data_IF_547627095129
#
_entry.id   IF_547627095129
#
_cell.length_a   1.000
_cell.length_b   1.000
_cell.length_c   1.000
_cell.angle_alpha   90.00
_cell.angle_beta   90.00
_cell.angle_gamma   90.00
#
_symmetry.space_group_name_H-M   'P 1'
#
loop_
_entity.id
_entity.type
_entity.pdbx_description
1 polymer ?
#
# COMPACT_ATOMS: atom_id res chain seq x y z
N UNK A 1 -6.46 24.75 11.32
CA UNK A 1 -6.22 23.05 10.73
C UNK A 1 -6.98 22.61 9.77
N UNK A 2 -7.83 22.61 9.69
CA UNK A 2 -8.82 21.79 8.04
C UNK A 2 -8.09 22.19 6.98
N UNK A 3 -7.69 23.92 6.54
CA UNK A 3 -7.44 24.39 5.71
C UNK A 3 -5.92 23.63 5.51
N UNK A 4 -5.18 23.90 6.60
CA UNK A 4 -3.58 23.23 6.61
C UNK A 4 -3.42 21.93 5.73
N UNK A 5 -4.42 21.06 6.05
CA UNK A 5 -4.84 19.41 5.99
C UNK A 5 -4.97 19.66 3.97
N UNK A 6 -6.02 20.03 3.80
CA UNK A 6 -6.71 20.82 2.73
C UNK A 6 -5.11 21.00 1.17
N UNK A 7 -4.44 22.14 1.91
CA UNK A 7 -2.99 22.80 1.54
C UNK A 7 -2.24 21.20 1.19
N UNK A 8 -1.99 20.45 2.51
CA UNK A 8 -0.72 19.48 2.00
C UNK A 8 -1.35 18.08 1.42
N UNK A 9 -2.72 18.34 0.92
CA UNK A 9 -3.39 17.29 0.67
C UNK A 9 -3.22 17.73 -1.44
N UNK A 10 -4.31 18.64 -1.25
CA UNK A 10 -3.74 19.27 -2.95
C UNK A 10 -2.33 19.77 -3.62
N UNK A 11 -0.85 20.02 -2.80
CA UNK A 11 0.21 19.94 -2.87
C UNK A 11 0.74 18.45 -3.18
N UNK A 12 0.43 17.55 -2.55
CA UNK A 12 1.03 16.67 -3.28
C UNK A 12 -0.17 15.95 -3.88
N UNK A 13 -1.38 15.44 -4.25
CA UNK A 13 -1.96 15.10 -5.73
C UNK A 13 -1.96 16.06 -6.56
N UNK A 14 -2.01 17.88 -6.60
CA UNK A 14 -2.27 18.30 -7.71
C UNK A 14 -2.90 17.91 -8.97
N UNK A 15 -4.53 17.42 -8.43
CA UNK A 15 -5.17 17.15 -9.22
C UNK A 15 -6.54 18.06 -8.98
N UNK A 16 -7.33 18.30 -10.06
CA UNK A 16 -8.22 19.82 -9.71
C UNK A 16 -9.83 19.10 -9.37
N UNK A 17 -9.58 17.66 -9.64
CA UNK A 17 -11.20 16.75 -9.06
C UNK A 17 -10.81 16.79 -7.60
N UNK A 18 -9.70 16.78 -7.25
CA UNK A 18 -9.17 16.75 -5.88
C UNK A 18 -9.37 17.84 -5.26
N UNK A 19 -9.08 18.58 -5.56
CA UNK A 19 -9.10 20.14 -5.01
C UNK A 19 -10.46 20.72 -4.60
N UNK A 20 -11.57 19.96 -5.82
CA UNK A 20 -13.04 20.70 -5.79
C UNK A 20 -13.46 19.65 -5.09
N UNK A 21 -13.16 18.10 -4.85
CA UNK A 21 -13.46 17.32 -3.75
C UNK A 21 -13.23 18.30 -2.18
N UNK A 22 -12.00 18.52 -1.90
CA UNK A 22 -11.75 18.96 -0.99
C UNK A 22 -12.01 20.19 -0.58
N UNK A 23 -13.04 21.18 -1.01
CA UNK A 23 -13.77 22.33 -1.36
C UNK A 23 -15.00 21.95 -0.37
N UNK A 24 -15.46 20.61 -0.82
CA UNK A 24 -17.28 20.18 -0.48
C UNK A 24 -16.81 19.49 0.98
N UNK A 25 -15.90 18.92 1.55
CA UNK A 25 -15.47 18.73 2.99
C UNK A 25 -15.07 19.68 3.86
N UNK A 26 -16.46 19.06 4.72
CA UNK A 26 -16.32 20.77 5.99
C UNK A 26 -16.77 20.36 7.42
N UNK A 27 -16.75 18.71 7.63
CA UNK A 27 -16.97 17.95 8.33
C UNK A 27 -15.76 17.25 9.37
N UNK A 28 -15.64 17.57 10.36
CA UNK A 28 -14.44 16.64 10.96
C UNK A 28 -14.98 15.79 12.29
N UNK A 29 -14.49 14.82 12.58
CA UNK A 29 -14.52 13.65 13.65
C UNK A 29 -13.69 13.37 14.04
N UNK A 30 -13.38 13.24 15.76
CA UNK A 30 -11.78 12.85 16.02
C UNK A 30 -12.17 11.56 16.69
N UNK A 31 -11.25 10.58 16.82
CA UNK A 31 -11.61 9.29 17.36
C UNK A 31 -9.43 9.05 17.51
N UNK A 32 -10.01 8.68 19.27
CA UNK A 32 -8.55 8.27 19.62
C UNK A 32 -8.54 6.98 20.20
N UNK A 33 -7.73 6.00 20.18
CA UNK A 33 -7.39 5.20 20.94
C UNK A 33 -6.19 4.83 21.25
N UNK A 34 -5.67 4.46 22.48
CA UNK A 34 -4.70 4.57 23.31
C UNK A 34 -3.68 5.65 22.37
N UNK A 35 -2.41 4.98 21.87
CA UNK A 35 -1.26 6.20 20.70
C UNK A 35 -1.46 6.20 19.56
N UNK A 36 -3.43 6.35 19.36
CA UNK A 36 -3.29 6.58 18.36
C UNK A 36 -4.49 7.05 18.10
N UNK A 37 -4.07 8.59 17.59
CA UNK A 37 -5.61 9.72 17.01
C UNK A 37 -5.58 9.71 15.83
N UNK A 38 -6.87 9.49 15.27
CA UNK A 38 -7.33 9.74 14.34
C UNK A 38 -8.20 11.15 13.95
N UNK A 39 -8.41 11.95 12.97
CA UNK A 39 -8.85 13.59 12.47
C UNK A 39 -9.54 12.19 10.99
N UNK A 40 -10.67 12.56 11.15
CA UNK A 40 -11.73 12.12 9.88
C UNK A 40 -11.95 13.59 9.39
N UNK A 41 -11.76 14.04 8.12
CA UNK A 41 -12.44 14.81 7.39
C UNK A 41 -13.50 14.46 6.39
N UNK A 42 -14.55 15.21 6.30
CA UNK A 42 -15.58 14.03 5.30
C UNK A 42 -16.52 15.68 5.18
N UNK A 43 -17.30 15.22 3.89
CA UNK A 43 -18.65 15.37 3.63
C UNK A 43 -19.72 15.44 3.99
N UNK A 44 -20.74 16.17 4.86
CA UNK A 44 -22.00 16.16 5.43
C UNK A 44 -22.90 14.80 5.34
N UNK A 45 -22.82 15.00 3.76
CA UNK A 45 -24.09 13.65 3.65
C UNK A 45 -23.31 12.55 3.43
N UNK A 46 -21.90 12.19 3.39
CA UNK A 46 -21.17 10.78 3.79
C UNK A 46 -21.43 10.08 4.78
N UNK A 47 -21.99 8.68 4.77
CA UNK A 47 -21.85 7.93 5.62
C UNK A 47 -21.04 7.30 5.88
N UNK A 48 -20.05 8.21 7.14
CA UNK A 48 -18.95 7.19 8.09
C UNK A 48 -19.64 5.75 8.47
N UNK A 49 -18.76 4.96 7.95
CA UNK A 49 -18.67 3.61 8.91
C UNK A 49 -17.70 3.70 10.07
N UNK A 50 -18.27 4.66 10.88
CA UNK A 50 -17.71 4.20 12.16
C UNK A 50 -17.55 3.38 12.85
N UNK A 51 -17.96 1.97 12.87
CA UNK A 51 -17.70 0.83 13.73
C UNK A 51 -16.61 0.22 12.71
N UNK A 52 -16.52 0.26 11.44
CA UNK A 52 -15.20 -0.65 10.96
C UNK A 52 -14.17 0.54 10.74
N UNK A 53 -14.20 2.03 11.19
CA UNK A 53 -12.80 2.65 11.77
C UNK A 53 -12.42 2.44 12.88
N UNK A 54 -13.31 1.89 13.76
CA UNK A 54 -13.01 1.85 15.11
C UNK A 54 -11.91 0.52 15.21
N UNK A 55 -12.79 -0.82 14.25
CA UNK A 55 -12.47 -2.24 14.21
C UNK A 55 -10.99 -2.20 13.91
N UNK A 56 -10.59 -0.92 12.30
CA UNK A 56 -9.39 -1.07 12.54
C UNK A 56 -8.61 -0.44 13.47
N UNK A 57 -9.25 0.87 13.86
CA UNK A 57 -8.16 1.04 14.93
C UNK A 57 -7.50 0.65 16.01
N UNK A 58 -8.26 -0.97 16.43
CA UNK A 58 -8.22 -1.72 17.42
C UNK A 58 -6.71 -2.99 16.53
N UNK A 59 -7.15 -3.17 15.53
CA UNK A 59 -6.14 -3.81 14.57
C UNK A 59 -4.39 -2.86 14.66
N UNK A 60 -5.05 -1.78 14.11
CA UNK A 60 -3.26 -1.14 14.30
C UNK A 60 -3.24 -0.90 15.53
N UNK A 61 -3.40 -0.90 16.29
CA UNK A 61 -2.98 -0.68 17.84
C UNK A 61 -2.21 -2.25 18.33
N UNK A 62 -2.48 -3.30 17.97
CA UNK A 62 -1.97 -4.63 17.87
C UNK A 62 -0.60 -4.48 17.66
N UNK A 63 -0.08 -3.48 16.54
CA UNK A 63 0.83 -3.31 15.84
C UNK A 63 1.66 -2.20 16.58
N UNK A 64 0.87 -0.82 16.82
CA UNK A 64 1.88 0.44 17.11
C UNK A 64 1.90 0.23 18.90
N UNK A 65 1.43 -0.77 19.62
CA UNK A 65 1.83 -0.91 21.00
C UNK A 65 3.54 -1.56 20.90
N UNK A 66 3.90 -2.08 19.85
CA UNK A 66 5.30 -2.33 19.71
C UNK A 66 6.11 -1.37 19.41
N UNK A 67 5.65 -0.09 18.97
CA UNK A 67 6.45 0.82 18.44
C UNK A 67 6.31 2.35 19.29
N UNK A 68 7.13 2.81 20.13
CA UNK A 68 7.57 3.50 21.17
C UNK A 68 7.27 5.11 20.07
N UNK A 69 5.87 5.38 19.91
CA UNK A 69 5.29 6.36 19.18
C UNK A 69 3.89 6.94 19.25
N UNK A 70 3.30 7.87 19.19
CA UNK A 70 2.48 8.23 19.13
C UNK A 70 1.72 8.91 17.46
N UNK A 71 0.94 8.00 17.04
CA UNK A 71 0.08 7.89 15.51
C UNK A 71 -0.93 9.09 15.90
N UNK A 72 -0.37 10.32 14.85
CA UNK A 72 -1.78 11.12 14.54
C UNK A 72 -1.96 10.27 12.69
N UNK A 73 -2.72 10.27 12.45
CA UNK A 73 -3.65 10.07 11.46
C UNK A 73 -4.54 10.82 10.78
N UNK A 74 -4.20 11.05 9.56
CA UNK A 74 -5.78 12.16 8.66
C UNK A 74 -6.45 11.33 7.94
N UNK A 75 -7.83 11.05 8.27
CA UNK A 75 -8.60 10.31 7.17
C UNK A 75 -9.21 11.21 6.05
N UNK A 76 -9.28 11.41 5.08
CA UNK A 76 -10.10 11.69 3.82
C UNK A 76 -11.22 11.24 3.33
N UNK A 77 -10.76 9.69 2.95
CA UNK A 77 -11.62 8.82 2.73
C UNK A 77 -12.50 9.53 1.23
N UNK A 78 -11.88 9.84 0.52
CA UNK A 78 -12.59 10.50 -0.81
C UNK A 78 -13.01 9.38 -1.94
N UNK A 79 -14.23 9.46 -2.68
CA UNK A 79 -14.39 8.47 -3.37
C UNK A 79 -13.68 7.78 -4.80
N UNK A 80 -12.47 8.29 -4.69
CA UNK A 80 -11.96 8.23 -6.27
C UNK A 80 -11.56 6.93 -6.05
N UNK A 81 -10.87 6.28 -7.01
CA UNK A 81 -10.52 4.96 -7.04
C UNK A 81 -9.14 5.08 -7.80
N UNK A 82 -8.17 4.10 -7.58
CA UNK A 82 -7.07 4.02 -8.65
C UNK A 82 -7.48 3.02 -9.73
N UNK A 83 -7.08 3.74 -10.45
CA UNK A 83 -7.55 2.41 -12.26
C UNK A 83 -6.53 2.84 -13.02
N UNK A 84 -5.66 1.85 -13.85
CA UNK A 84 -5.09 1.56 -14.88
C UNK A 84 -5.06 2.74 -15.61
N UNK A 85 -4.27 2.99 -16.10
CA UNK A 85 -4.05 4.32 -17.66
C UNK A 85 -2.97 3.83 -18.27
N UNK A 86 -3.35 3.52 -19.49
CA UNK A 86 -2.39 3.39 -20.13
C UNK A 86 -1.39 4.20 -20.94
N UNK A 87 -1.51 5.34 -20.44
CA UNK A 87 -0.67 6.64 -20.77
C UNK A 87 0.27 6.76 -19.60
N UNK A 88 -0.13 6.88 -18.27
CA UNK A 88 1.16 7.06 -17.50
C UNK A 88 0.70 6.93 -16.49
N UNK A 89 1.60 6.29 -15.62
CA UNK A 89 1.33 5.70 -14.24
C UNK A 89 1.85 6.81 -13.19
N UNK A 90 1.56 7.75 -12.26
CA UNK A 90 1.79 8.69 -11.58
C UNK A 90 1.57 8.51 -9.91
N UNK A 91 1.63 9.10 -9.29
CA UNK A 91 1.61 8.91 -7.67
C UNK A 91 -0.10 8.83 -7.69
N UNK A 92 -0.86 10.07 -8.14
CA UNK A 92 -2.35 9.81 -8.51
C UNK A 92 -2.95 8.76 -8.47
N UNK A 93 -2.30 8.01 -9.33
CA UNK A 93 -2.91 6.76 -9.59
C UNK A 93 -2.44 5.33 -9.16
N UNK A 94 -1.47 5.87 -8.12
CA UNK A 94 -1.12 4.56 -7.58
C UNK A 94 -0.97 4.96 -6.00
N UNK A 95 -0.93 6.07 -5.06
CA UNK A 95 -0.93 6.19 -3.72
C UNK A 95 -2.16 6.34 -3.49
N UNK A 96 -2.73 6.03 -2.28
CA UNK A 96 -3.87 5.99 -1.48
C UNK A 96 -3.89 7.11 -0.36
N UNK A 97 -2.38 7.48 0.38
CA UNK A 97 -1.84 7.83 1.39
C UNK A 97 -0.23 8.14 0.90
N UNK A 98 -0.14 8.95 2.50
CA UNK A 98 1.32 9.50 2.22
C UNK A 98 1.87 9.69 3.74
N UNK A 99 3.04 10.20 3.90
CA UNK A 99 3.82 10.39 5.13
C UNK A 99 4.71 11.44 5.02
N UNK A 100 4.86 12.97 5.25
CA UNK A 100 6.08 13.59 5.15
C UNK A 100 7.46 13.19 6.18
N UNK A 101 8.24 12.52 5.77
CA UNK A 101 9.56 12.04 6.54
C UNK A 101 9.60 13.50 7.86
N UNK A 102 9.43 14.55 7.94
CA UNK A 102 9.70 15.64 8.56
C UNK A 102 8.38 15.83 9.37
N UNK A 103 7.46 15.28 9.02
CA UNK A 103 6.20 15.45 10.07
C UNK A 103 5.18 13.84 10.59
N UNK A 104 5.00 14.33 11.56
CA UNK A 104 3.90 13.01 12.34
C UNK A 104 2.91 12.60 12.21
N UNK A 105 2.07 13.52 10.94
CA UNK A 105 1.32 13.00 10.34
C UNK A 105 0.75 12.11 9.10
N UNK A 106 0.07 10.78 9.54
CA UNK A 106 0.02 9.80 8.44
C UNK A 106 -1.82 10.43 7.35
N UNK A 107 -1.25 10.92 6.03
CA UNK A 107 -2.26 11.34 5.52
C UNK A 107 -2.71 10.24 4.44
N UNK A 108 -4.48 9.46 5.19
CA UNK A 108 -4.96 8.64 3.87
C UNK A 108 -6.11 9.59 3.12
N UNK A 109 -6.15 9.32 2.10
CA UNK A 109 -6.90 10.40 1.31
C UNK A 109 -7.94 9.79 0.69
N UNK A 110 -7.48 8.16 -0.13
CA UNK A 110 -8.91 7.37 -0.60
C UNK A 110 -9.51 6.53 0.43
N UNK A 111 -10.88 6.28 -0.01
CA UNK A 111 -11.60 5.21 1.01
C UNK A 111 -10.99 3.67 0.59
N UNK A 112 -10.91 3.74 -0.66
CA UNK A 112 -10.40 2.43 -0.65
C UNK A 112 -9.13 2.02 -0.19
N UNK A 113 -8.73 0.77 0.13
CA UNK A 113 -7.28 -0.02 0.71
C UNK A 113 -7.03 0.64 1.80
N UNK A 114 -8.11 1.68 2.95
CA UNK A 114 -7.82 2.78 3.77
C UNK A 114 -6.85 1.77 4.69
N UNK A 115 -7.72 0.67 5.41
CA UNK A 115 -7.36 -0.22 6.37
C UNK A 115 -5.52 -0.88 6.29
N UNK A 116 -5.47 -1.38 4.80
CA UNK A 116 -3.90 -1.93 4.78
C UNK A 116 -2.90 -0.65 4.21
N UNK A 117 -3.59 0.35 4.02
CA UNK A 117 -2.69 1.73 3.65
C UNK A 117 -2.20 2.29 5.47
N UNK A 118 -3.31 2.30 6.16
CA UNK A 118 -2.84 3.09 7.50
C UNK A 118 -1.83 2.00 8.00
N UNK A 119 -1.62 0.60 7.89
CA UNK A 119 -0.75 -0.54 8.68
C UNK A 119 0.48 -0.68 7.83
N UNK A 120 0.23 -0.04 6.91
CA UNK A 120 1.73 0.21 5.47
C UNK A 120 2.85 1.10 6.44
N UNK A 121 2.02 2.29 6.50
CA UNK A 121 2.42 3.30 6.81
C UNK A 121 3.15 3.34 8.18
N UNK A 122 2.44 2.92 9.06
CA UNK A 122 2.49 2.38 10.16
C UNK A 122 4.04 1.51 10.38
N UNK A 123 3.80 0.49 9.15
CA UNK A 123 5.29 -0.25 9.07
C UNK A 123 6.39 -0.03 8.97
N UNK A 124 6.09 1.35 8.15
CA UNK A 124 7.53 2.31 8.16
C UNK A 124 8.41 2.73 9.28
N UNK A 125 7.20 3.36 10.32
CA UNK A 125 7.89 3.68 11.67
C UNK A 125 8.85 2.10 12.26
N UNK A 126 9.02 1.25 11.65
CA UNK A 126 9.43 -0.24 12.37
C UNK A 126 10.29 -0.21 11.81
N UNK A 127 11.61 0.48 12.16
CA UNK A 127 13.28 0.33 12.13
C UNK A 127 13.84 -1.05 11.97
N UNK A 128 12.56 -1.95 12.38
CA UNK A 128 13.25 -3.40 12.67
C UNK A 128 12.76 -4.10 10.87
N UNK A 129 11.57 -4.04 10.26
CA UNK A 129 10.73 -4.23 9.47
C UNK A 129 11.53 -3.68 8.46
N UNK A 130 12.20 -2.70 7.92
CA UNK A 130 13.02 -2.35 6.86
C UNK A 130 14.04 -0.80 7.35
N UNK A 131 15.03 -1.17 6.38
CA UNK A 131 16.56 -0.41 6.72
C UNK A 131 16.54 0.31 4.84
N UNK A 132 17.59 0.89 4.85
CA UNK A 132 18.17 1.36 3.45
C UNK A 132 18.46 0.47 2.84
N UNK A 133 18.20 0.12 1.45
CA UNK A 133 18.77 -0.99 0.41
C UNK A 133 19.96 0.20 -0.17
N UNK A 134 20.98 -0.50 -0.21
CA UNK A 134 22.63 -0.28 -0.77
C UNK A 134 22.10 0.52 -2.04
N UNK A 135 22.54 1.33 -2.12
CA UNK A 135 22.68 2.02 -3.83
C UNK A 135 23.28 0.94 -5.07
N UNK A 136 23.97 -0.22 -4.27
CA UNK A 136 24.78 -0.67 -5.52
C UNK A 136 23.51 -1.99 -5.60
N UNK A 137 22.76 -2.28 -4.63
CA UNK A 137 21.10 -3.14 -5.27
C UNK A 137 20.23 -2.68 -5.87
N UNK A 138 20.27 -1.47 -5.45
CA UNK A 138 18.60 -0.32 -6.04
C UNK A 138 19.27 -0.43 -7.69
N UNK A 139 20.65 0.00 -7.89
CA UNK A 139 20.97 -0.49 -9.26
C UNK A 139 20.99 -1.63 -10.02
N UNK A 140 21.37 -2.86 -9.15
CA UNK A 140 20.90 -4.41 -10.17
C UNK A 140 19.64 -4.53 -10.25
N UNK A 141 18.98 -4.34 -8.99
CA UNK A 141 17.52 -4.04 -9.44
C UNK A 141 17.10 -3.49 -10.51
N UNK A 142 17.48 -2.13 -10.79
CA UNK A 142 17.19 -1.31 -11.80
C UNK A 142 17.36 -1.57 -13.05
N UNK A 143 18.25 -2.29 -12.99
CA UNK A 143 18.79 -2.98 -14.49
C UNK A 143 18.18 -3.99 -14.80
N UNK A 144 18.28 -5.20 -13.67
CA UNK A 144 17.52 -6.68 -14.23
C UNK A 144 16.06 -6.36 -15.01
N UNK A 145 15.21 -5.79 -14.20
CA UNK A 145 13.94 -5.53 -13.95
C UNK A 145 13.82 -4.31 -15.22
N UNK A 146 14.51 -3.32 -15.97
CA UNK A 146 14.74 -2.32 -16.59
C UNK A 146 13.51 -1.13 -16.19
N UNK A 147 14.07 -0.89 -14.95
CA UNK A 147 13.46 0.40 -14.16
C UNK A 147 14.14 1.88 -14.48
N UNK A 148 13.56 2.51 -15.22
CA UNK A 148 14.05 3.72 -15.54
C UNK A 148 13.80 5.50 -14.53
N UNK A 149 12.53 4.67 -13.48
CA UNK A 149 12.43 5.90 -12.36
C UNK A 149 13.58 5.78 -11.57
N UNK A 150 13.66 6.96 -10.77
CA UNK A 150 14.92 7.45 -10.05
C UNK A 150 14.40 8.06 -8.95
N UNK A 151 13.45 7.48 -8.52
CA UNK A 151 13.04 7.75 -7.48
C UNK A 151 12.71 6.14 -6.64
N UNK A 152 12.93 5.35 -7.19
CA UNK A 152 12.22 4.07 -7.03
C UNK A 152 13.32 3.84 -5.45
N UNK A 153 12.05 3.45 -4.30
CA UNK A 153 12.58 2.94 -3.77
C UNK A 153 12.29 1.08 -3.17
N UNK A 154 13.29 0.14 -3.22
CA UNK A 154 12.83 -1.62 -3.04
C UNK A 154 12.30 -1.51 -1.57
N UNK A 155 12.70 -0.58 -0.48
CA UNK A 155 11.65 -0.77 1.20
C UNK A 155 10.24 -1.01 1.00
N UNK A 156 9.64 -0.03 0.20
CA UNK A 156 8.46 -0.79 -0.14
C UNK A 156 7.69 -2.11 -0.56
N UNK A 157 8.87 -2.35 -1.22
CA UNK A 157 8.08 -3.93 -1.20
C UNK A 157 8.28 -4.78 -0.13
N UNK A 158 8.84 -4.65 0.54
CA UNK A 158 9.55 -5.63 2.49
C UNK A 158 7.85 -4.78 2.86
N UNK A 159 8.04 -3.22 3.34
CA UNK A 159 7.08 -2.57 3.89
C UNK A 159 5.55 -2.96 2.98
N UNK A 160 5.94 -3.37 2.39
CA UNK A 160 3.91 -3.59 1.57
C UNK A 160 3.63 -5.07 1.40
N UNK A 161 4.71 -5.71 1.42
CA UNK A 161 4.66 -7.77 2.18
C UNK A 161 4.71 -7.72 3.26
N UNK A 162 5.06 -7.25 3.93
CA UNK A 162 4.78 -7.83 5.41
C UNK A 162 3.21 -6.61 5.95
N UNK A 163 2.98 -5.76 5.02
CA UNK A 163 1.16 -4.93 5.44
C UNK A 163 0.28 -5.38 4.35
N UNK A 164 0.94 -6.65 3.49
CA UNK A 164 -0.08 -7.58 3.03
C UNK A 164 -0.61 -8.74 4.20
N UNK A 165 0.90 -9.32 4.33
CA UNK A 165 0.85 -10.25 5.63
C UNK A 165 -0.04 -10.26 7.06
N UNK A 166 0.42 -9.42 7.86
CA UNK A 166 -0.35 -9.23 9.11
C UNK A 166 -1.81 -8.14 8.97
N UNK A 167 -2.48 -7.70 7.37
CA UNK A 167 -3.60 -7.70 6.99
C UNK A 167 -4.81 -8.69 6.97
N UNK A 168 -4.15 -9.63 6.08
CA UNK A 168 -4.70 -11.10 6.16
C UNK A 168 -4.70 -11.52 7.67
N UNK A 169 -3.92 -11.53 8.87
CA UNK A 169 -4.01 -12.04 9.61
C UNK A 169 -5.20 -11.61 10.21
N UNK A 170 -5.27 -10.71 10.26
CA UNK A 170 -6.48 -10.06 10.97
C UNK A 170 -7.26 -9.89 10.72
N UNK A 171 -7.66 -10.01 9.46
CA UNK A 171 -8.88 -10.14 8.90
C UNK A 171 -9.43 -11.94 9.24
N UNK A 172 -8.51 -12.92 9.05
CA UNK A 172 -8.42 -13.97 9.51
C UNK A 172 -8.91 -14.44 10.84
N UNK A 173 -8.64 -13.25 11.34
CA UNK A 173 -8.67 -13.63 13.20
C UNK A 173 -10.16 -12.94 13.49
N UNK A 174 -10.30 -11.58 12.72
CA UNK A 174 -11.52 -11.18 13.13
C UNK A 174 -13.19 -11.55 12.31
N UNK A 175 -12.58 -12.35 11.26
CA UNK A 175 -13.30 -12.55 10.86
C UNK A 175 -13.81 -14.19 10.39
N UNK A 176 -12.71 -15.42 11.24
CA UNK A 176 -12.67 -16.36 11.60
C UNK A 176 -13.19 -16.84 10.34
N UNK A 177 -11.90 -16.46 9.33
CA UNK A 177 -11.47 -16.83 7.88
C UNK A 177 -10.42 -17.67 8.13
N UNK A 178 -10.37 -19.09 7.29
CA UNK A 178 -8.99 -19.44 6.83
C UNK A 178 -8.07 -18.90 6.00
N UNK A 179 -6.83 -18.45 6.92
CA UNK A 179 -5.59 -17.35 6.86
C UNK A 179 -5.08 -18.31 5.37
N UNK A 180 -5.10 -19.47 5.31
CA UNK A 180 -4.00 -19.71 3.97
C UNK A 180 -5.07 -19.83 2.71
N UNK A 181 -6.46 -19.72 2.65
CA UNK A 181 -7.53 -19.99 2.10
C UNK A 181 -7.47 -18.15 1.35
N UNK A 182 -7.34 -17.09 2.56
CA UNK A 182 -7.66 -15.77 2.12
C UNK A 182 -6.10 -15.22 1.56
N UNK A 183 -4.94 -16.10 1.90
CA UNK A 183 -3.34 -15.63 1.34
C UNK A 183 -3.23 -16.22 -0.43
N UNK A 184 -4.08 -17.32 -0.56
CA UNK A 184 -3.88 -18.08 -1.79
C UNK A 184 -4.83 -16.99 -2.75
N UNK A 185 -6.05 -16.99 -2.23
CA UNK A 185 -6.60 -15.60 -3.05
C UNK A 185 -5.82 -14.44 -3.13
N UNK A 186 -5.38 -14.28 -2.33
CA UNK A 186 -4.34 -12.84 -2.58
C UNK A 186 -3.15 -13.00 -3.55
N UNK A 187 -2.29 -13.91 -3.56
CA UNK A 187 -1.72 -14.29 -4.04
C UNK A 187 -2.13 -14.75 -5.81
N UNK A 188 -3.31 -14.90 -5.84
CA UNK A 188 -3.99 -15.13 -7.11
C UNK A 188 -4.13 -13.94 -7.95
N UNK A 189 -4.81 -12.98 -6.85
CA UNK A 189 -4.85 -11.48 -6.98
C UNK A 189 -3.69 -10.68 -7.65
N UNK A 190 -3.09 -10.34 -7.03
CA UNK A 190 -1.35 -10.08 -6.85
C UNK A 190 -0.80 -10.79 -8.37
N UNK A 191 -0.89 -12.03 -8.57
CA UNK A 191 -0.37 -12.62 -9.62
C UNK A 191 -1.41 -11.55 -11.20
N UNK A 192 -2.21 -11.59 -10.80
CA UNK A 192 -3.72 -10.94 -11.89
C UNK A 192 -3.09 -9.72 -11.92
N UNK A 193 -2.55 -8.83 -10.80
CA UNK A 193 -1.63 -7.41 -11.51
C UNK A 193 -0.79 -7.33 -11.74
N UNK A 194 0.03 -8.34 -11.57
CA UNK A 194 1.34 -8.34 -12.78
C UNK A 194 1.00 -8.82 -13.64
N UNK A 195 0.06 -9.67 -13.80
CA UNK A 195 -0.52 -9.36 -15.76
C UNK A 195 -1.24 -8.70 -16.41
N UNK A 196 -1.68 -7.74 -15.40
CA UNK A 196 -1.95 -6.55 -16.50
C UNK A 196 -0.99 -5.31 -16.71
N UNK A 197 0.01 -5.20 -15.54
CA UNK A 197 0.99 -4.63 -15.67
C UNK A 197 1.92 -4.79 -16.50
N UNK A 198 2.10 -6.19 -16.88
CA UNK A 198 3.26 -6.89 -17.85
C UNK A 198 2.43 -6.69 -19.54
N UNK A 199 1.36 -5.97 -19.14
CA UNK A 199 0.27 -5.96 -20.78
C UNK A 199 0.78 -4.06 -20.89
N UNK A 200 0.82 -3.52 -19.82
CA UNK A 200 1.02 -2.33 -20.51
C UNK A 200 2.34 -1.91 -21.64
N UNK A 201 1.95 -0.75 -22.33
CA UNK A 201 3.24 -0.31 -22.86
C UNK A 201 4.56 -0.29 -22.33
N UNK A 202 5.61 -0.90 -22.42
CA UNK A 202 6.91 -0.91 -21.53
C UNK A 202 7.14 0.06 -21.37
N UNK A 203 7.43 1.45 -22.15
CA UNK A 203 7.50 3.00 -21.96
C UNK A 203 6.80 3.03 -20.62
N UNK A 204 5.41 2.38 -20.43
CA UNK A 204 4.49 3.27 -19.37
C UNK A 204 4.66 2.67 -18.10
N UNK A 205 5.50 1.56 -17.80
CA UNK A 205 5.84 0.69 -16.34
C UNK A 205 7.05 0.57 -16.17
N UNK A 206 8.21 1.24 -17.02
CA UNK A 206 9.58 1.76 -16.92
C UNK A 206 9.46 2.98 -16.42
N UNK A 207 8.82 4.03 -17.31
CA UNK A 207 9.15 5.33 -16.71
C UNK A 207 8.10 5.80 -15.81
N UNK A 208 7.08 4.75 -14.78
CA UNK A 208 6.26 4.93 -14.49
C UNK A 208 6.65 6.25 -13.01
N UNK A 209 6.26 6.71 -12.78
CA UNK A 209 7.01 8.12 -11.64
C UNK A 209 6.35 7.63 -10.34
N UNK A 210 6.59 6.16 -9.55
CA UNK A 210 5.70 5.34 -9.05
C UNK A 210 7.30 4.83 -8.02
N UNK A 211 6.86 3.43 -7.48
CA UNK A 211 7.47 2.05 -6.72
C UNK A 211 6.13 0.64 -7.12
N UNK A 212 5.86 1.06 -8.25
CA UNK A 212 4.82 -0.01 -8.52
C UNK A 212 5.42 -1.20 -9.00
N UNK A 213 6.42 -0.98 -9.07
CA UNK A 213 7.51 -2.57 -8.95
C UNK A 213 7.82 -2.73 -7.46
N UNK A 214 7.88 -1.95 -6.40
CA UNK A 214 7.89 -2.76 -5.29
C UNK A 214 6.35 -2.93 -4.47
N UNK A 215 5.39 -2.19 -4.92
CA UNK A 215 4.09 -2.77 -4.16
C UNK A 215 3.39 -3.94 -5.07
N UNK A 216 3.74 -3.97 -6.21
CA UNK A 216 2.90 -5.00 -7.06
C UNK A 216 3.97 -6.18 -7.09
N UNK A 217 4.91 -5.81 -8.36
CA UNK A 217 5.94 -7.21 -8.66
C UNK A 217 6.60 -8.06 -7.79
N UNK A 218 7.60 -7.05 -7.03
CA UNK A 218 8.42 -7.11 -5.97
C UNK A 218 8.11 -8.37 -4.48
N UNK A 219 6.48 -7.51 -4.32
CA UNK A 219 5.60 -8.16 -3.42
C UNK A 219 5.37 -9.56 -3.84
N UNK A 220 4.55 -9.64 -5.05
CA UNK A 220 3.93 -10.84 -5.89
C UNK A 220 5.30 -11.91 -5.76
N UNK A 221 6.44 -11.67 -5.87
CA UNK A 221 7.66 -12.58 -6.36
C UNK A 221 7.92 -13.13 -4.69
N UNK A 222 8.01 -12.15 -3.63
CA UNK A 222 8.09 -12.86 -2.58
C UNK A 222 7.07 -13.93 -1.57
N UNK A 223 5.84 -13.63 -2.65
CA UNK A 223 4.69 -14.00 -1.49
C UNK A 223 4.83 -15.74 -2.17
N UNK A 224 4.61 -15.47 -3.64
CA UNK A 224 4.61 -16.55 -4.55
C UNK A 224 5.86 -17.73 -4.32
N UNK A 225 6.62 -17.03 -3.27
CA UNK A 225 8.22 -17.76 -3.04
C UNK A 225 7.90 -17.90 -1.95
N UNK A 226 6.99 -18.08 -1.10
CA UNK A 226 6.99 -17.38 0.49
C UNK A 226 7.72 -18.55 1.07
N UNK A 227 7.69 -20.16 0.87
CA UNK A 227 8.32 -21.20 1.28
C UNK A 227 9.69 -21.30 1.19
N UNK A 228 10.65 -21.00 0.10
CA UNK A 228 11.66 -20.50 -0.01
C UNK A 228 12.20 -19.06 0.35
N UNK A 229 11.34 -18.40 0.73
CA UNK A 229 11.97 -16.93 1.30
C UNK A 229 12.15 -17.37 2.44
N UNK A 230 11.09 -17.58 3.65
CA UNK A 230 11.10 -18.21 4.96
C UNK A 230 12.20 -18.96 5.83
N UNK A 231 12.84 -19.38 4.66
CA UNK A 231 14.16 -20.36 4.85
C UNK A 231 15.33 -19.45 5.01
N UNK A 232 15.60 -18.37 3.96
CA UNK A 232 16.39 -17.79 4.27
C UNK A 232 16.31 -16.00 4.57
N UNK A 233 15.12 -15.76 4.42
CA UNK A 233 14.78 -14.01 5.41
C UNK A 233 15.17 -14.08 6.71
N UNK A 234 15.68 -13.46 7.14
CA UNK A 234 16.34 -12.38 8.30
C UNK A 234 15.71 -11.68 8.92
N UNK A 235 15.47 -11.12 10.13
CA UNK A 235 15.12 -10.00 10.76
C UNK A 235 16.50 -9.36 11.67
N UNK A 236 16.25 -8.21 11.65
CA UNK A 236 16.08 -7.38 10.38
C UNK A 236 16.27 -8.13 8.41
N UNK A 237 15.86 -8.30 7.72
CA UNK A 237 16.14 -7.91 6.42
C UNK A 237 17.20 -8.12 6.13
N UNK A 238 18.65 -8.91 5.18
CA UNK A 238 19.28 -8.80 4.34
C UNK A 238 19.16 -7.97 2.66
N UNK A 239 19.54 -6.87 2.27
CA UNK A 239 19.30 -6.92 1.10
C UNK A 239 19.78 -7.04 -0.03
N UNK A 240 20.74 -7.55 0.31
CA UNK A 240 21.64 -8.40 -0.91
C UNK A 240 20.95 -9.56 -1.03
N UNK A 241 20.79 -10.61 0.19
CA UNK A 241 19.58 -11.39 -0.19
C UNK A 241 18.06 -11.18 -0.68
N UNK A 242 17.53 -10.28 -0.17
CA UNK A 242 16.03 -10.42 -0.73
C UNK A 242 16.66 -9.78 -2.61
N UNK A 243 17.51 -8.96 -2.90
CA UNK A 243 17.75 -8.67 -3.74
C UNK A 243 18.23 -9.68 -5.04
N UNK A 244 19.16 -10.80 -4.70
CA UNK A 244 19.36 -11.80 -4.74
C UNK A 244 18.14 -12.42 -5.56
N UNK A 245 17.12 -12.71 -4.10
CA UNK A 245 16.02 -13.52 -4.60
C UNK A 245 14.75 -13.16 -5.60
N UNK A 246 14.97 -12.00 -5.77
CA UNK A 246 13.78 -10.87 -6.28
C UNK A 246 14.09 -11.21 -7.77
N UNK A 247 16.25 -11.18 -8.46
CA UNK A 247 16.50 -11.29 -9.76
C UNK A 247 16.30 -12.73 -9.88
N UNK A 248 16.39 -13.31 -8.70
CA UNK A 248 16.66 -15.57 -9.04
C UNK A 248 15.00 -15.91 -9.71
N UNK A 249 13.97 -15.17 -8.63
CA UNK A 249 12.94 -15.70 -8.81
C UNK A 249 11.85 -14.66 -10.10
N UNK A 250 12.75 -13.83 -10.66
CA UNK A 250 11.65 -12.80 -11.43
C UNK A 250 11.28 -13.44 -12.44
N UNK A 251 10.98 -14.81 -12.84
CA UNK A 251 9.65 -15.15 -13.88
C UNK A 251 8.57 -15.92 -13.04
N UNK A 252 7.53 -14.61 -13.12
CA UNK A 252 6.47 -15.27 -12.64
C UNK A 252 5.20 -16.22 -13.36
N UNK A 253 4.58 -16.95 -13.03
CA UNK A 253 3.83 -17.46 -13.86
C UNK A 253 2.46 -16.88 -14.22
N UNK A 254 2.46 -15.87 -15.17
CA UNK A 254 1.33 -15.05 -15.43
C UNK A 254 0.11 -15.42 -16.24
N UNK A 255 -0.16 -16.43 -15.73
CA UNK A 255 -1.05 -17.58 -16.13
C UNK A 255 -2.65 -16.99 -15.73
N UNK A 256 -2.87 -16.07 -15.10
CA UNK A 256 -4.00 -15.66 -14.51
C UNK A 256 -4.06 -14.29 -15.02
N UNK A 257 -5.25 -14.29 -16.21
CA UNK A 257 -5.56 -13.22 -16.90
C UNK A 257 -6.78 -12.47 -16.65
N UNK A 258 -7.88 -12.90 -15.72
CA UNK A 258 -9.03 -12.58 -15.43
C UNK A 258 -8.73 -12.38 -13.97
N UNK A 259 -9.50 -11.11 -13.39
CA UNK A 259 -9.49 -11.27 -12.01
C UNK A 259 -10.38 -12.01 -10.77
N UNK A 260 -9.43 -12.52 -9.99
CA UNK A 260 -10.03 -13.84 -9.58
C UNK A 260 -11.01 -13.52 -8.32
N UNK A 261 -10.75 -12.26 -7.92
CA UNK A 261 -11.83 -12.16 -7.07
C UNK A 261 -12.89 -11.49 -7.06
N UNK A 262 -13.18 -11.09 -8.14
CA UNK A 262 -14.53 -10.23 -8.56
C UNK A 262 -14.80 -9.22 -7.72
N UNK A 263 -14.60 -8.57 -6.57
CA UNK A 263 -14.18 -7.83 -5.11
C UNK A 263 -14.04 -6.56 -6.40
N UNK A 264 -12.91 -6.57 -7.03
CA UNK A 264 -12.61 -5.38 -7.79
C UNK A 264 -12.55 -5.49 -9.10
N UNK A 265 -12.96 -4.13 -9.99
CA UNK A 265 -13.59 -3.62 -11.39
C UNK A 265 -11.85 -4.52 -12.11
N UNK A 266 -12.01 -4.71 -13.37
CA UNK A 266 -10.96 -5.53 -13.91
C UNK A 266 -9.66 -4.50 -13.99
N UNK A 267 -10.00 -3.23 -14.49
CA UNK A 267 -9.29 -1.59 -14.64
C UNK A 267 -8.40 -0.93 -13.17
N UNK A 268 -8.93 -2.01 -12.50
CA UNK A 268 -8.25 -1.37 -10.61
C UNK A 268 -6.88 -1.71 -10.54
N UNK A 269 -6.66 -0.08 -10.11
CA UNK A 269 -5.13 -0.31 -9.42
C UNK A 269 -4.91 -0.21 -7.91
N UNK A 270 -6.27 -1.17 -7.04
CA UNK A 270 -5.92 -1.95 -5.83
C UNK A 270 -4.97 -2.99 -5.63
N UNK A 271 -4.37 -2.63 -4.56
CA UNK A 271 -3.06 -4.07 -4.38
C UNK A 271 -3.27 -5.29 -3.80
N UNK A 272 -4.53 -5.12 -3.09
CA UNK A 272 -4.87 -5.89 -2.73
C UNK A 272 -6.36 -6.39 -2.70
N UNK A 273 -6.91 -7.62 -2.63
CA UNK A 273 -8.44 -7.91 -2.63
C UNK A 273 -9.29 -7.86 -1.79
N UNK A 274 -8.54 -8.21 -0.48
CA UNK A 274 -9.48 -7.86 0.91
C UNK A 274 -9.00 -6.73 1.39
N UNK A 275 -8.44 -5.73 1.01
CA UNK A 275 -7.66 -4.27 1.55
C UNK A 275 -8.53 -3.52 2.35
N UNK A 276 -10.51 -3.41 2.08
CA UNK A 276 -10.76 -3.01 2.49
C UNK A 276 -11.83 -3.05 3.43
N UNK A 277 -11.53 -4.62 3.64
CA UNK A 277 -11.25 -5.21 5.24
C UNK A 277 -11.27 -4.83 6.76
#
# INVERSE_FOLDING_TARGET
MIESIKRDIAGFFKNNAFNNYLNTVNKRKFLKYKNITILIIYKEESSLNIPHIKMVLKRLYKITQHINKNFNMILLLSPFSKKINNNLLSYLHVNSGFTYLNRNNIYIVRKEEFPKVLLHEILHHNQYIHSSFKQSNIQRLKKHFNIINNDFDPNETIVEFWATIIHLNLISEDYKLDFYKIFMDELKYSLYKCYQLYNLPKNVLNTSKTNIYAYIIFKTILMYNIVELQKIYTYPYNDDIITDFLIKHSKLPLTITKNPSKIREDNSLCFMSYSDL
#
